data_IF_702117152605
#
_entry.id   IF_702117152605
#
_cell.length_a   1.000
_cell.length_b   1.000
_cell.length_c   1.000
_cell.angle_alpha   90.00
_cell.angle_beta   90.00
_cell.angle_gamma   90.00
#
_symmetry.space_group_name_H-M   'P 1'
#
loop_
_entity.id
_entity.type
_entity.pdbx_description
1 polymer ?
#
# COMPACT_ATOMS: atom_id res chain seq x y z
N UNK A 1 -8.75 16.03 24.21
CA UNK A 1 -8.08 14.20 24.63
C UNK A 1 -8.58 13.11 24.89
N UNK A 2 -10.31 13.34 25.29
CA UNK A 2 -11.08 12.16 25.31
C UNK A 2 -11.46 11.44 24.54
N UNK A 3 -11.68 12.49 23.51
CA UNK A 3 -12.02 11.53 22.45
C UNK A 3 -11.35 10.34 21.47
N UNK A 4 -9.79 10.88 21.45
CA UNK A 4 -8.98 10.24 21.11
C UNK A 4 -8.75 9.17 22.18
N UNK A 5 -8.75 8.95 23.92
CA UNK A 5 -8.46 8.11 24.42
C UNK A 5 -9.64 7.12 24.36
N UNK A 6 -11.25 7.20 24.12
CA UNK A 6 -12.10 6.57 23.50
C UNK A 6 -12.14 6.06 22.74
N UNK A 7 -11.37 6.64 21.43
CA UNK A 7 -11.11 5.56 20.56
C UNK A 7 -10.07 4.83 20.38
N UNK A 8 -8.96 4.68 21.05
CA UNK A 8 -7.82 3.83 21.52
C UNK A 8 -8.76 3.08 22.12
N UNK A 9 -9.66 3.17 23.33
CA UNK A 9 -9.89 2.17 24.55
C UNK A 9 -10.97 1.33 23.40
N UNK A 10 -11.80 2.12 22.75
CA UNK A 10 -13.18 1.10 22.64
C UNK A 10 -13.23 0.77 21.12
N UNK A 11 -12.74 1.94 20.29
CA UNK A 11 -12.84 1.40 18.96
C UNK A 11 -11.26 0.82 18.46
N UNK A 12 -9.86 1.29 18.57
CA UNK A 12 -9.16 0.83 18.16
C UNK A 12 -8.22 1.32 16.84
N UNK A 13 -9.65 2.29 16.14
CA UNK A 13 -8.89 3.17 14.62
C UNK A 13 -9.74 4.83 15.18
N UNK A 14 -9.30 5.79 14.63
CA UNK A 14 -9.80 6.65 14.24
C UNK A 14 -9.15 7.56 12.98
N UNK A 15 -9.88 8.52 12.78
CA UNK A 15 -9.46 9.75 11.56
C UNK A 15 -9.21 10.30 11.78
N UNK A 16 -7.75 11.26 11.54
CA UNK A 16 -7.16 12.61 12.13
C UNK A 16 -7.68 13.47 11.04
N UNK A 17 -7.74 14.78 11.20
CA UNK A 17 -8.03 15.90 10.30
C UNK A 17 -7.26 17.18 10.37
N UNK A 18 -6.85 17.72 9.57
CA UNK A 18 -5.80 18.88 10.17
C UNK A 18 -4.28 17.98 10.59
N UNK A 19 -4.02 17.38 10.01
CA UNK A 19 -3.00 16.69 10.50
C UNK A 19 -1.59 17.40 10.17
N UNK A 20 -2.03 18.28 9.47
CA UNK A 20 -0.40 19.23 8.78
C UNK A 20 0.50 18.78 8.21
N UNK A 21 0.02 17.25 7.41
CA UNK A 21 0.31 16.82 6.04
C UNK A 21 -0.04 17.90 4.88
N UNK A 22 1.13 18.26 3.97
CA UNK A 22 0.13 19.12 2.65
C UNK A 22 -0.26 17.87 2.06
N UNK A 23 -1.95 18.65 1.21
CA UNK A 23 -2.96 18.23 0.42
C UNK A 23 -1.96 18.01 -0.72
N UNK A 24 -0.97 18.45 -1.20
CA UNK A 24 -0.39 18.46 -2.28
C UNK A 24 0.51 17.52 -2.46
N UNK A 25 1.47 16.94 -1.54
CA UNK A 25 2.06 15.46 -1.14
C UNK A 25 1.34 14.52 -0.83
N UNK A 26 -0.15 14.62 -0.33
CA UNK A 26 -1.21 13.42 0.02
C UNK A 26 -1.37 12.65 -1.82
N UNK A 27 -1.59 14.08 -2.23
CA UNK A 27 -1.87 14.10 -3.96
C UNK A 27 -1.28 13.36 -4.64
N UNK A 28 -0.14 13.59 -4.63
CA UNK A 28 1.15 13.13 -4.98
C UNK A 28 1.82 12.02 -4.88
N UNK A 29 1.50 11.49 -3.75
CA UNK A 29 1.89 10.12 -3.13
C UNK A 29 1.20 9.20 -4.03
N UNK A 30 -0.59 9.56 -3.67
CA UNK A 30 -1.99 8.77 -4.34
C UNK A 30 -1.81 8.50 -6.06
N UNK A 31 -0.99 9.36 -6.58
CA UNK A 31 -0.55 9.67 -8.19
C UNK A 31 0.52 8.65 -8.30
N UNK A 32 1.46 9.17 -7.74
CA UNK A 32 2.58 7.86 -7.84
C UNK A 32 2.32 6.61 -7.88
N UNK A 33 2.01 5.86 -6.61
CA UNK A 33 1.07 4.95 -6.39
C UNK A 33 0.19 4.33 -7.47
N UNK A 34 -0.41 4.80 -7.90
CA UNK A 34 -1.40 4.51 -8.99
C UNK A 34 -0.53 3.96 -9.97
N UNK A 35 0.00 4.92 -10.34
CA UNK A 35 0.96 5.07 -11.53
C UNK A 35 2.00 3.95 -11.58
N UNK A 36 2.53 3.39 -10.57
CA UNK A 36 3.59 2.39 -10.44
C UNK A 36 2.50 1.20 -10.72
N UNK A 37 1.27 1.44 -9.61
CA UNK A 37 0.72 0.01 -9.71
C UNK A 37 0.20 -0.52 -10.82
N UNK A 38 0.26 0.71 -12.39
CA UNK A 38 -0.71 0.16 -13.39
C UNK A 38 0.75 -0.37 -14.20
N UNK A 39 1.86 0.68 -14.22
CA UNK A 39 2.57 0.16 -14.75
C UNK A 39 3.74 -0.56 -14.53
N UNK A 40 4.11 -1.38 -13.24
CA UNK A 40 4.77 -2.62 -12.69
C UNK A 40 4.09 -3.56 -12.17
N UNK A 41 2.74 -3.64 -11.80
CA UNK A 41 1.76 -4.84 -10.61
C UNK A 41 0.74 -5.26 -11.10
N UNK A 42 0.33 -5.07 -12.15
CA UNK A 42 -1.14 -5.07 -12.84
C UNK A 42 -0.91 -6.39 -13.33
N UNK A 43 0.24 -6.74 -14.42
CA UNK A 43 0.20 -7.95 -15.36
C UNK A 43 0.55 -9.20 -14.02
N UNK A 44 1.69 -8.90 -13.46
CA UNK A 44 1.94 -9.80 -11.79
C UNK A 44 0.43 -9.97 -11.47
N UNK A 45 -0.21 -9.20 -11.29
CA UNK A 45 -1.74 -9.10 -10.59
C UNK A 45 -2.64 -10.47 -11.29
N UNK A 46 -2.80 -9.42 -12.83
CA UNK A 46 -3.10 -11.03 -13.61
C UNK A 46 -2.95 -11.93 -13.31
N UNK A 47 -1.61 -12.49 -13.82
CA UNK A 47 -0.84 -14.18 -13.45
C UNK A 47 -1.45 -14.48 -12.27
N UNK A 48 -1.32 -13.62 -11.24
CA UNK A 48 -1.79 -14.82 -10.21
C UNK A 48 -3.36 -14.31 -9.87
N UNK A 49 -4.32 -13.88 -10.43
CA UNK A 49 -5.80 -13.62 -10.24
C UNK A 49 -6.02 -14.92 -11.44
N UNK A 50 -5.46 -15.30 -12.40
CA UNK A 50 -5.69 -15.93 -13.11
C UNK A 50 -5.66 -17.81 -13.00
N UNK A 51 -4.37 -17.35 -11.87
CA UNK A 51 -3.90 -19.12 -11.13
C UNK A 51 -5.32 -19.23 -9.94
N UNK A 52 -5.00 -18.00 -9.22
CA UNK A 52 -5.75 -18.55 -8.22
C UNK A 52 -7.54 -18.55 -8.49
N UNK A 53 -8.03 -18.20 -9.78
CA UNK A 53 -9.36 -18.33 -10.25
C UNK A 53 -9.40 -19.72 -10.54
N UNK A 54 -8.37 -20.20 -11.43
CA UNK A 54 -7.99 -21.86 -12.08
C UNK A 54 -7.79 -22.66 -10.98
N UNK A 55 -7.55 -22.46 -9.85
CA UNK A 55 -7.51 -23.27 -8.58
C UNK A 55 -8.59 -23.59 -7.63
N UNK A 56 -9.41 -22.26 -7.96
CA UNK A 56 -10.45 -22.37 -6.88
C UNK A 56 -11.44 -23.32 -7.82
N UNK A 57 -11.68 -23.24 -8.96
CA UNK A 57 -12.61 -23.49 -9.92
C UNK A 57 -12.38 -25.45 -9.83
N UNK A 58 -10.74 -25.78 -9.72
CA UNK A 58 -10.46 -27.03 -9.00
C UNK A 58 -10.70 -27.39 -7.97
N UNK A 59 -11.40 -26.95 -7.42
CA UNK A 59 -11.97 -26.84 -6.14
C UNK A 59 -11.05 -26.47 -4.84
N UNK A 60 -10.39 -25.86 -4.65
CA UNK A 60 -9.22 -25.27 -4.07
C UNK A 60 -9.55 -24.47 -2.95
N UNK A 61 -9.30 -24.72 -1.33
CA UNK A 61 -10.34 -23.42 -0.68
C UNK A 61 -9.46 -22.05 -0.64
N UNK A 62 -9.67 -21.46 -1.33
CA UNK A 62 -9.13 -19.69 -1.24
C UNK A 62 -8.91 -19.24 -0.23
N UNK A 63 -10.03 -19.24 0.85
CA UNK A 63 -9.94 -18.26 1.93
C UNK A 63 -8.59 -17.90 2.84
N UNK A 64 -7.51 -19.41 2.44
CA UNK A 64 -6.23 -18.94 2.93
C UNK A 64 -5.12 -17.77 2.02
N UNK A 65 -6.01 -16.99 1.08
CA UNK A 65 -5.25 -16.34 -0.06
C UNK A 65 -5.69 -15.13 0.23
N UNK A 66 -5.19 -13.65 -0.23
CA UNK A 66 -5.54 -12.51 0.24
C UNK A 66 -5.33 -11.85 -1.87
N UNK A 67 -6.37 -11.53 -1.85
CA UNK A 67 -6.78 -10.81 -3.56
C UNK A 67 -6.20 -9.52 -3.45
N UNK A 68 -4.95 -9.50 -3.55
CA UNK A 68 -4.32 -8.06 -3.25
C UNK A 68 -2.99 -8.03 -3.71
N UNK A 69 -2.21 -6.97 -4.45
CA UNK A 69 -0.77 -6.94 -4.83
C UNK A 69 -0.19 -5.70 -4.01
N UNK A 70 0.61 -6.10 -3.04
CA UNK A 70 1.30 -5.35 -2.46
C UNK A 70 2.54 -5.68 -2.72
N UNK A 71 3.50 -4.41 -1.74
CA UNK A 71 4.69 -3.94 -1.46
C UNK A 71 5.08 -3.66 -0.09
N UNK A 72 6.54 -3.44 0.36
CA UNK A 72 6.66 -2.62 1.05
C UNK A 72 8.06 -2.28 1.39
N UNK A 73 7.83 -0.93 1.70
CA UNK A 73 8.84 0.38 1.60
C UNK A 73 9.11 0.03 3.56
N UNK A 74 10.39 0.07 4.11
CA UNK A 74 10.98 0.11 5.43
C UNK A 74 11.76 1.92 5.11
N UNK A 75 11.32 2.13 6.32
CA UNK A 75 12.20 3.53 6.65
C UNK A 75 13.07 3.76 7.40
N UNK A 76 12.61 3.05 8.53
CA UNK A 76 13.39 2.46 9.91
C UNK A 76 13.75 1.06 10.31
N UNK A 77 14.48 1.13 11.12
CA UNK A 77 15.91 1.38 11.38
C UNK A 77 16.92 1.65 10.27
N UNK A 78 16.45 0.92 9.33
CA UNK A 78 17.36 1.15 7.52
C UNK A 78 16.58 1.02 6.67
N UNK A 79 16.49 1.63 5.92
CA UNK A 79 15.68 2.14 4.44
C UNK A 79 15.78 0.91 3.94
N UNK A 80 14.66 0.43 2.68
CA UNK A 80 14.92 -0.55 1.46
C UNK A 80 15.11 0.42 0.38
N UNK A 81 14.52 1.75 0.43
CA UNK A 81 13.71 2.24 -0.62
C UNK A 81 14.78 2.52 -2.12
N UNK A 82 15.99 2.03 -1.90
CA UNK A 82 17.29 2.12 -2.76
C UNK A 82 17.34 0.97 -3.31
N UNK A 83 16.74 -0.24 -2.72
CA UNK A 83 16.78 -1.34 -3.10
C UNK A 83 15.38 -2.12 -4.05
N UNK A 84 14.46 -1.11 -3.96
CA UNK A 84 13.59 -1.42 -5.03
C UNK A 84 13.23 -1.23 -6.34
N UNK A 85 13.60 -2.01 -7.26
CA UNK A 85 13.91 -1.66 -8.78
C UNK A 85 13.32 -1.04 -9.37
N UNK A 86 11.70 -1.09 -9.18
CA UNK A 86 10.83 -1.05 -9.84
C UNK A 86 9.98 0.59 -9.42
N UNK A 87 10.80 1.37 -8.63
CA UNK A 87 10.50 2.80 -7.65
C UNK A 87 11.72 3.67 -8.71
N UNK A 88 11.46 4.38 -9.29
CA UNK A 88 11.94 5.77 -10.00
C UNK A 88 12.37 6.61 -9.16
N UNK A 89 13.13 7.54 -9.32
CA UNK A 89 13.67 8.16 -8.40
C UNK A 89 12.72 9.26 -7.77
N UNK A 90 11.37 10.07 -8.60
CA UNK A 90 11.13 10.34 -8.10
C UNK A 90 9.92 10.11 -6.96
N UNK A 91 9.43 9.16 -7.32
CA UNK A 91 8.59 8.05 -6.31
C UNK A 91 9.26 8.25 -5.07
N UNK A 92 10.52 7.56 -5.06
CA UNK A 92 11.50 7.38 -4.05
C UNK A 92 11.68 8.99 -3.03
N UNK A 93 11.70 9.80 -4.03
CA UNK A 93 11.82 11.27 -3.43
C UNK A 93 10.37 11.20 -2.33
N UNK A 94 9.18 11.31 -3.31
CA UNK A 94 7.90 11.66 -2.64
C UNK A 94 7.66 10.57 -1.45
N UNK A 95 8.15 9.19 -1.65
CA UNK A 95 7.80 8.23 -0.33
C UNK A 95 9.06 8.49 0.97
N UNK A 96 10.23 9.25 0.58
CA UNK A 96 10.85 9.75 1.53
C UNK A 96 10.04 11.19 2.51
N UNK A 97 9.96 12.29 1.59
CA UNK A 97 8.93 13.34 1.99
C UNK A 97 8.07 13.12 2.72
N UNK A 98 6.83 12.12 2.62
CA UNK A 98 5.93 11.59 2.99
C UNK A 98 6.18 10.72 4.66
#
# INVERSE_FOLDING_TARGET
MEVIHDACENWGFFELLNHGISHELMDEVERVSKAHCAACREEQFKEFAARTLEAGEKGADVKDVDWESTFFVRHLPASNLTDLPDLDHHYRQVMKEF
#
